data_IF_174978574597
#
_entry.id   IF_174978574597
#
_cell.length_a   1.000
_cell.length_b   1.000
_cell.length_c   1.000
_cell.angle_alpha   90.00
_cell.angle_beta   90.00
_cell.angle_gamma   90.00
#
_symmetry.space_group_name_H-M   'P 1'
#
loop_
_entity.id
_entity.type
_entity.pdbx_description
1 polymer ?
#
# COMPACT_ATOMS: atom_id res chain seq x y z
N UNK A 1 -16.22 20.26 0.31
CA UNK A 1 -14.62 19.93 -1.03
C UNK A 1 -13.53 18.76 -0.30
N UNK A 2 -13.42 19.07 1.21
CA UNK A 2 -12.70 17.90 2.02
C UNK A 2 -13.20 16.71 1.60
N UNK A 3 -14.26 16.01 1.31
CA UNK A 3 -14.89 15.17 0.76
C UNK A 3 -14.62 14.63 0.10
N UNK A 4 -14.63 15.56 -1.27
CA UNK A 4 -15.05 14.91 -2.45
C UNK A 4 -12.93 14.79 -2.83
N UNK A 5 -12.03 15.25 -1.82
CA UNK A 5 -11.02 15.38 -2.07
C UNK A 5 -10.45 13.88 -1.21
N UNK A 6 -10.88 13.39 -0.10
CA UNK A 6 -10.99 11.84 -0.07
C UNK A 6 -11.10 11.16 -0.40
N UNK A 7 -11.83 11.20 -1.57
CA UNK A 7 -12.80 10.21 -2.44
C UNK A 7 -11.77 10.06 -3.57
N UNK A 8 -11.42 11.25 -3.97
CA UNK A 8 -10.61 11.34 -5.25
C UNK A 8 -9.06 10.72 -4.74
N UNK A 9 -8.66 10.89 -3.64
CA UNK A 9 -7.32 10.15 -2.91
C UNK A 9 -7.28 9.29 -2.90
N UNK A 10 -8.67 8.28 -2.43
CA UNK A 10 -8.75 6.66 -2.47
C UNK A 10 -9.02 6.10 -3.35
N UNK A 11 -9.55 6.68 -4.43
CA UNK A 11 -9.69 6.25 -5.98
C UNK A 11 -8.34 5.85 -6.30
N UNK A 12 -7.69 7.28 -6.10
CA UNK A 12 -6.18 6.96 -6.87
C UNK A 12 -5.80 6.07 -5.88
N UNK A 13 -5.52 6.08 -4.60
CA UNK A 13 -4.88 5.27 -3.50
C UNK A 13 -5.51 3.35 -3.75
N UNK A 14 -6.70 3.03 -4.45
CA UNK A 14 -6.80 1.73 -5.16
C UNK A 14 -6.61 1.86 -6.70
N UNK A 15 -6.07 2.94 -6.93
CA UNK A 15 -5.54 2.51 -8.70
C UNK A 15 -4.24 1.93 -8.17
N UNK A 16 -3.29 2.69 -7.32
CA UNK A 16 -1.90 2.72 -6.65
C UNK A 16 -2.21 0.78 -6.34
N UNK A 17 -2.85 0.33 -5.60
CA UNK A 17 -2.61 -1.07 -5.35
C UNK A 17 -2.75 -1.93 -6.22
N UNK A 18 -3.81 -1.33 -7.60
CA UNK A 18 -4.08 -2.40 -8.16
C UNK A 18 -2.26 -2.93 -9.27
N UNK A 19 -1.82 -1.10 -9.26
CA UNK A 19 -0.76 -1.40 -10.05
C UNK A 19 0.53 -1.99 -9.01
N UNK A 20 0.61 -1.84 -7.99
CA UNK A 20 1.23 -2.46 -6.67
C UNK A 20 1.40 -3.55 -6.73
N UNK A 21 -0.11 -4.51 -6.51
CA UNK A 21 -0.21 -6.19 -6.71
C UNK A 21 0.37 -6.30 -8.20
N UNK A 22 0.07 -6.01 -8.92
CA UNK A 22 0.42 -6.35 -10.61
C UNK A 22 1.57 -6.31 -10.88
N UNK A 23 2.80 -5.10 -10.16
CA UNK A 23 3.75 -5.55 -10.31
C UNK A 23 4.26 -6.54 -9.72
N UNK A 24 4.08 -7.32 -8.22
CA UNK A 24 4.37 -7.94 -7.57
C UNK A 24 4.26 -9.06 -7.95
N UNK A 25 3.13 -9.30 -8.77
CA UNK A 25 2.60 -10.92 -9.14
C UNK A 25 3.55 -10.78 -10.68
N UNK A 26 4.09 -9.87 -11.17
CA UNK A 26 4.82 -10.14 -12.43
C UNK A 26 6.38 -10.65 -11.95
N UNK A 27 6.48 -9.93 -10.96
CA UNK A 27 7.93 -10.49 -10.26
C UNK A 27 8.34 -11.88 -10.03
N UNK A 28 6.59 -12.21 -9.32
CA UNK A 28 6.49 -13.35 -8.58
C UNK A 28 6.93 -14.33 -10.23
N UNK A 29 5.94 -13.99 -11.26
CA UNK A 29 6.01 -14.84 -12.52
C UNK A 29 7.22 -14.48 -13.25
N UNK A 30 7.93 -14.01 -13.39
CA UNK A 30 8.93 -13.79 -14.07
C UNK A 30 10.14 -14.14 -13.30
N UNK A 31 10.38 -14.44 -12.13
CA UNK A 31 11.81 -15.04 -11.04
C UNK A 31 11.32 -16.10 -10.95
N UNK A 32 9.72 -16.89 -10.74
CA UNK A 32 9.28 -18.32 -10.32
C UNK A 32 9.73 -18.66 -8.81
N UNK A 33 9.28 -17.78 -8.00
CA UNK A 33 9.89 -17.43 -6.92
C UNK A 33 8.57 -17.60 -5.75
N UNK A 34 8.42 -18.38 -4.95
CA UNK A 34 6.96 -18.86 -3.82
C UNK A 34 6.55 -17.26 -4.15
N UNK A 35 5.29 -16.62 -3.92
CA UNK A 35 4.29 -15.92 -3.60
C UNK A 35 4.78 -15.99 -2.15
N UNK A 36 4.91 -14.48 -1.56
CA UNK A 36 5.30 -13.75 0.35
C UNK A 36 4.25 -14.42 1.02
N UNK A 37 4.27 -15.08 1.81
CA UNK A 37 3.53 -14.97 2.99
C UNK A 37 3.01 -14.29 4.48
N UNK A 38 4.15 -13.37 3.84
CA UNK A 38 4.18 -11.83 4.55
C UNK A 38 2.49 -11.20 4.79
N UNK A 39 1.65 -10.72 3.90
CA UNK A 39 0.56 -10.33 4.20
C UNK A 39 -0.03 -11.56 5.22
N UNK A 40 0.01 -12.82 4.88
CA UNK A 40 -1.13 -13.77 5.97
C UNK A 40 -0.12 -13.18 7.86
N UNK A 41 1.20 -13.79 7.44
CA UNK A 41 2.20 -12.97 8.73
C UNK A 41 1.26 -12.24 9.53
N UNK A 42 1.18 -10.96 8.70
CA UNK A 42 1.13 -9.94 9.43
C UNK A 42 -0.40 -9.43 10.04
N UNK A 43 -1.66 -10.41 9.23
CA UNK A 43 -2.70 -10.51 9.54
C UNK A 43 -3.18 -11.56 10.85
N UNK A 44 -1.97 -12.59 11.09
CA UNK A 44 -2.47 -13.58 12.32
C UNK A 44 -1.25 -12.29 13.62
N UNK A 45 0.17 -12.10 12.86
CA UNK A 45 0.12 -11.07 14.41
C UNK A 45 -0.75 -9.98 14.34
N UNK A 46 -1.58 -9.29 14.03
CA UNK A 46 -2.62 -8.12 13.92
C UNK A 46 -3.49 -9.09 15.10
N UNK A 47 -3.90 -10.21 14.74
CA UNK A 47 -5.02 -10.89 15.23
C UNK A 47 -4.86 -10.86 16.85
N UNK A 48 -3.41 -11.61 17.08
CA UNK A 48 -2.69 -11.66 18.29
C UNK A 48 -2.97 -10.39 19.16
N UNK A 49 -2.26 -9.53 18.64
CA UNK A 49 -2.40 -8.06 19.74
C UNK A 49 -3.50 -7.51 19.76
N UNK A 50 -4.80 -7.48 19.12
CA UNK A 50 -5.98 -7.80 19.05
C UNK A 50 -6.65 -8.56 19.84
N UNK A 51 -6.48 -9.43 20.29
CA UNK A 51 -7.38 -10.48 21.02
C UNK A 51 -8.11 -11.17 20.15
N UNK A 52 -8.28 -10.86 18.68
CA UNK A 52 -9.08 -11.36 18.04
C UNK A 52 -9.09 -13.08 17.12
N UNK A 53 -9.43 -13.55 17.40
CA UNK A 53 -10.09 -15.49 16.97
C UNK A 53 -10.13 -15.61 15.78
N UNK A 54 -9.36 -15.76 15.18
CA UNK A 54 -9.27 -16.48 13.92
C UNK A 54 -9.83 -18.22 13.40
N UNK A 55 -10.19 -18.23 14.75
CA UNK A 55 -10.39 -20.04 14.49
C UNK A 55 -9.57 -20.97 14.76
N UNK A 56 -9.71 -22.18 14.94
CA UNK A 56 -8.98 -23.14 14.61
C UNK A 56 -8.40 -23.74 13.45
N UNK A 57 -7.03 -24.51 13.13
CA UNK A 57 -6.44 -24.64 11.96
C UNK A 57 -6.93 -24.03 10.55
N UNK A 58 -7.17 -24.87 9.66
CA UNK A 58 -7.70 -24.26 8.07
C UNK A 58 -8.53 -23.00 8.38
N UNK A 59 -9.50 -22.68 9.39
CA UNK A 59 -10.30 -21.57 9.52
C UNK A 59 -9.21 -20.04 9.32
N UNK A 60 -8.26 -20.08 10.47
CA UNK A 60 -7.18 -19.46 10.48
C UNK A 60 -6.26 -19.13 9.67
N UNK A 61 -6.10 -20.09 8.65
CA UNK A 61 -5.40 -20.00 7.55
C UNK A 61 -5.71 -19.22 6.62
N UNK A 62 -7.51 -19.36 6.90
CA UNK A 62 -8.11 -18.75 5.14
C UNK A 62 -8.30 -17.49 5.95
N UNK A 63 -8.92 -17.61 6.86
CA UNK A 63 -8.90 -16.38 7.59
C UNK A 63 -7.83 -14.70 7.08
N UNK A 64 -6.66 -15.49 7.06
CA UNK A 64 -5.42 -15.00 7.08
C UNK A 64 -4.95 -14.56 5.48
N UNK A 65 -5.42 -15.41 5.31
CA UNK A 65 -5.12 -15.25 3.23
C UNK A 65 -6.11 -14.12 2.59
N UNK A 66 -7.16 -13.96 3.78
CA UNK A 66 -8.21 -12.78 3.09
C UNK A 66 -7.36 -11.86 3.78
N UNK A 67 -7.09 -11.54 5.35
CA UNK A 67 -7.11 -10.40 5.62
C UNK A 67 -5.94 -9.81 4.99
N UNK A 68 -4.93 -10.51 5.01
CA UNK A 68 -3.52 -9.74 4.59
C UNK A 68 -3.97 -8.75 3.43
N UNK A 69 -4.05 -9.57 2.35
CA UNK A 69 -4.33 -8.83 0.93
C UNK A 69 -5.49 -7.68 1.55
N UNK A 70 -6.50 -7.97 2.23
CA UNK A 70 -7.32 -6.60 2.46
C UNK A 70 -7.15 -5.79 3.25
N UNK A 71 -6.20 -5.62 3.88
CA UNK A 71 -5.14 -4.68 4.77
C UNK A 71 -4.42 -4.15 4.08
N UNK A 72 -3.86 -4.90 3.27
CA UNK A 72 -3.03 -4.08 2.20
C UNK A 72 -3.62 -3.02 1.21
N UNK A 73 -4.19 -3.53 0.66
CA UNK A 73 -5.54 -2.51 0.14
C UNK A 73 -6.41 -1.33 0.80
N UNK A 74 -6.33 -1.69 2.17
CA UNK A 74 -7.27 -1.04 3.45
C UNK A 74 -6.12 0.40 3.21
N UNK A 75 -4.79 0.31 3.51
CA UNK A 75 -4.13 0.84 3.63
C UNK A 75 -3.62 1.59 2.66
N UNK A 76 -3.59 0.76 1.27
CA UNK A 76 -3.49 1.69 0.17
C UNK A 76 -4.69 2.71 0.00
N UNK A 77 -6.13 2.61 0.07
CA UNK A 77 -6.49 3.60 -0.03
C UNK A 77 -6.56 4.53 1.10
N UNK A 78 -6.07 4.12 2.39
CA UNK A 78 -6.27 5.34 3.37
C UNK A 78 -5.28 6.23 3.34
N UNK A 79 -3.86 5.69 2.47
CA UNK A 79 -2.90 6.55 2.25
C UNK A 79 -3.53 7.57 1.26
N UNK A 80 -4.07 7.16 0.04
CA UNK A 80 -4.49 7.93 -1.02
C UNK A 80 -5.80 8.93 -0.14
N UNK A 81 -6.69 8.67 0.13
CA UNK A 81 -7.79 9.20 1.13
C UNK A 81 -6.58 10.23 1.47
N UNK A 82 -6.08 10.19 2.73
CA UNK A 82 -5.32 11.08 3.56
C UNK A 82 -4.07 12.44 2.33
N UNK A 83 -3.54 11.35 1.42
CA UNK A 83 -2.94 12.16 1.00
C UNK A 83 -3.88 13.61 -0.27
N UNK A 84 -5.23 12.65 -0.61
CA UNK A 84 -6.05 13.39 -0.81
C UNK A 84 -6.61 14.57 -0.44
N UNK A 85 -6.39 14.50 0.94
CA UNK A 85 -7.06 15.65 2.26
C UNK A 85 -5.82 16.92 2.68
N UNK A 86 -4.86 16.23 2.09
CA UNK A 86 -3.36 17.12 2.49
C UNK A 86 -2.95 17.86 0.86
N UNK A 87 -3.54 17.50 0.22
CA UNK A 87 -2.90 18.03 -2.00
C UNK A 87 -4.81 18.81 -1.92
N UNK A 88 -5.84 18.46 -1.32
CA UNK A 88 -6.53 19.25 -1.58
C UNK A 88 -6.44 21.17 -1.63
N UNK A 89 -5.51 21.41 -1.02
CA UNK A 89 -5.29 22.92 -0.84
C UNK A 89 -3.96 23.42 -1.80
N UNK A 90 -3.14 22.53 -2.09
CA UNK A 90 -2.02 22.48 -2.48
C UNK A 90 -1.68 21.72 -3.87
N UNK A 91 -0.87 22.26 -5.04
CA UNK A 91 -0.26 21.48 -5.84
C UNK A 91 0.97 20.91 -5.13
N UNK A 92 0.91 19.51 -5.64
CA UNK A 92 2.38 19.12 -5.03
C UNK A 92 2.87 18.50 -6.49
N UNK A 93 3.92 18.75 -7.17
CA UNK A 93 4.18 18.35 -8.24
C UNK A 93 4.99 16.70 -8.30
N UNK A 94 4.78 16.13 -9.44
CA UNK A 94 4.44 14.51 -9.52
C UNK A 94 5.69 13.74 -8.59
N UNK A 95 7.05 14.13 -9.17
CA UNK A 95 7.95 13.77 -8.42
C UNK A 95 7.82 13.38 -7.01
N UNK A 96 7.59 14.52 -6.34
CA UNK A 96 7.40 15.04 -5.00
C UNK A 96 5.84 13.92 -4.28
N UNK A 97 4.75 13.90 -4.92
CA UNK A 97 3.32 13.45 -4.75
C UNK A 97 3.93 11.66 -4.48
N UNK A 98 4.48 11.09 -5.87
CA UNK A 98 5.23 9.48 -6.16
C UNK A 98 5.99 9.28 -4.95
N UNK A 99 6.72 9.80 -4.33
CA UNK A 99 7.60 10.00 -3.45
C UNK A 99 7.07 9.85 -2.20
N UNK A 100 6.05 10.84 -1.88
CA UNK A 100 5.07 11.04 -0.69
C UNK A 100 4.28 9.74 -0.50
N UNK A 101 3.56 9.33 -1.63
CA UNK A 101 2.32 7.98 -1.69
C UNK A 101 3.06 7.01 -1.63
N UNK A 102 4.10 6.52 -2.62
CA UNK A 102 4.76 5.22 -2.62
C UNK A 102 5.66 4.98 -1.46
N UNK A 103 6.38 5.85 -0.81
CA UNK A 103 6.98 5.86 0.23
C UNK A 103 7.00 6.22 1.81
N UNK A 104 5.62 6.86 1.65
CA UNK A 104 4.79 6.97 3.13
C UNK A 104 4.08 5.32 2.62
N UNK A 105 3.40 5.05 2.22
CA UNK A 105 2.75 3.26 2.16
C UNK A 105 3.86 2.49 2.58
N UNK A 106 5.11 2.25 1.89
CA UNK A 106 6.18 2.05 2.16
C UNK A 106 6.73 1.65 3.78
N UNK A 107 7.07 3.26 3.68
CA UNK A 107 7.29 3.21 5.48
C UNK A 107 6.40 3.01 6.37
N UNK A 108 5.01 2.80 6.05
CA UNK A 108 3.94 2.73 6.75
C UNK A 108 3.68 0.62 6.87
N UNK A 109 3.86 0.78 5.88
CA UNK A 109 3.87 -1.02 5.59
C UNK A 109 5.07 -1.63 6.60
N UNK A 110 6.43 -1.29 6.09
CA UNK A 110 7.27 -1.98 7.02
C UNK A 110 7.67 -1.44 7.96
N UNK A 111 7.12 -0.52 8.62
CA UNK A 111 7.09 0.44 10.34
C UNK A 111 6.26 -0.51 10.41
N UNK A 112 4.78 -1.25 10.46
CA UNK A 112 3.95 -1.77 11.12
C UNK A 112 4.48 -3.04 11.16
N UNK A 113 5.33 -3.80 10.32
CA UNK A 113 5.49 -5.34 10.12
C UNK A 113 6.69 -5.17 11.19
N UNK A 114 7.96 -4.20 10.86
CA UNK A 114 9.03 -4.11 11.79
C UNK A 114 8.16 -4.15 13.46
N UNK A 115 7.22 -3.50 13.86
CA UNK A 115 6.99 -3.00 15.15
C UNK A 115 6.10 -4.82 15.49
N UNK A 116 5.47 -5.52 14.67
CA UNK A 116 4.35 -6.82 15.09
C UNK A 116 6.13 -7.66 14.86
N UNK A 117 7.19 -7.25 14.69
CA UNK A 117 8.06 -8.37 14.39
C UNK A 117 7.93 -9.84 13.53
N UNK A 118 7.81 -9.01 11.97
CA UNK A 118 7.15 -10.21 10.90
C UNK A 118 8.49 -9.66 9.82
N UNK A 119 9.22 -8.53 9.99
CA UNK A 119 10.22 -8.40 9.58
C UNK A 119 11.65 -7.27 10.00
N UNK A 120 12.97 -7.21 9.48
CA UNK A 120 13.73 -6.75 10.08
C UNK A 120 14.57 -5.33 8.85
N UNK A 121 13.77 -4.39 8.62
CA UNK A 121 14.80 -3.60 7.20
C UNK A 121 15.92 -3.76 7.44
N UNK A 122 16.57 -3.78 8.38
CA UNK A 122 17.95 -3.23 8.81
C UNK A 122 18.76 -4.23 8.30
N UNK A 123 18.08 -5.61 8.47
CA UNK A 123 18.86 -7.31 8.02
C UNK A 123 18.13 -7.66 6.46
N UNK A 124 18.04 -6.82 5.37
CA UNK A 124 17.35 -6.85 4.30
C UNK A 124 19.14 -6.71 3.52
N UNK A 125 18.28 -7.93 2.30
CA UNK A 125 19.94 -7.28 1.35
C UNK A 125 19.52 -6.48 0.18
N UNK A 126 20.51 -5.68 0.05
CA UNK A 126 19.95 -4.65 -1.70
C UNK A 126 18.73 -5.51 -2.47
N UNK A 127 18.78 -6.84 -2.97
CA UNK A 127 17.70 -7.09 -3.71
C UNK A 127 16.60 -7.11 -3.18
N UNK A 128 15.97 -7.28 -1.67
CA UNK A 128 15.30 -7.35 -0.73
C UNK A 128 14.13 -5.62 -1.08
N UNK A 129 15.44 -4.79 -0.24
CA UNK A 129 15.09 -3.50 -0.84
C UNK A 129 14.60 -2.59 -2.37
N UNK A 130 15.47 -3.90 -3.51
CA UNK A 130 14.97 -3.09 -4.64
C UNK A 130 13.42 -3.56 -5.26
N UNK A 131 13.57 -4.98 -4.29
CA UNK A 131 11.72 -6.06 -4.73
C UNK A 131 10.75 -5.46 -3.99
N UNK A 132 10.72 -4.40 -2.87
CA UNK A 132 10.25 -3.83 -1.89
C UNK A 132 9.98 -2.21 -2.94
N UNK A 133 10.94 -1.34 -3.23
CA UNK A 133 11.04 -0.55 -3.81
C UNK A 133 10.45 -0.28 -4.61
N UNK A 134 10.25 -1.40 -5.50
CA UNK A 134 10.02 -0.94 -7.12
C UNK A 134 8.22 -0.66 -6.91
N UNK A 135 7.69 -2.13 -6.46
CA UNK A 135 6.36 -2.18 -6.65
C UNK A 135 5.74 -0.79 -5.72
N UNK A 136 6.08 -0.20 -5.02
CA UNK A 136 5.99 0.89 -4.27
C UNK A 136 6.06 2.20 -4.92
N UNK A 137 7.20 2.47 -5.59
CA UNK A 137 7.26 3.23 -6.67
C UNK A 137 6.01 3.60 -7.63
N UNK A 138 6.11 2.43 -8.08
CA UNK A 138 4.80 2.44 -9.28
C UNK A 138 3.41 2.48 -8.43
N UNK A 139 2.97 1.89 -7.40
CA UNK A 139 2.25 2.70 -6.57
C UNK A 139 2.00 3.99 -5.99
N UNK A 140 3.33 4.69 -6.00
CA UNK A 140 3.41 6.09 -5.66
C UNK A 140 3.12 7.42 -6.74
N UNK A 141 3.49 6.47 -8.18
CA UNK A 141 3.32 7.05 -9.73
C UNK A 141 1.64 7.24 -10.17
N UNK A 142 1.37 5.64 -10.27
CA UNK A 142 0.01 5.53 -10.57
C UNK A 142 -1.12 6.18 -9.66
N UNK A 143 -0.99 6.20 -8.23
CA UNK A 143 -1.77 7.21 -7.29
C UNK A 143 -1.47 8.12 -7.50
N UNK A 144 -0.48 9.08 -7.61
CA UNK A 144 -0.02 10.65 -8.05
C UNK A 144 -0.34 11.11 -9.46
N UNK A 145 -0.46 10.03 -10.32
CA UNK A 145 -1.16 10.10 -12.21
C UNK A 145 -2.72 10.49 -11.65
N UNK A 146 -2.94 9.20 -10.96
CA UNK A 146 -4.79 9.61 -11.10
C UNK A 146 -5.08 10.34 -10.03
N UNK A 147 -4.82 10.82 -8.97
CA UNK A 147 -5.14 12.22 -8.52
C UNK A 147 -5.19 13.01 -9.63
N UNK A 148 -4.23 13.91 -9.96
CA UNK A 148 -4.21 14.94 -10.98
C UNK A 148 -5.00 14.58 -11.92
N UNK A 149 -5.50 13.20 -12.62
CA UNK A 149 -6.58 13.08 -13.61
C UNK A 149 -7.95 13.59 -13.20
N UNK A 150 -8.06 12.95 -11.81
CA UNK A 150 -9.54 13.22 -11.03
C UNK A 150 -9.51 14.30 -10.77
N UNK A 151 -8.78 15.03 -10.42
CA UNK A 151 -8.28 16.62 -10.09
C UNK A 151 -7.96 17.33 -11.60
N UNK A 152 -9.27 17.91 -12.28
CA UNK A 152 -8.94 18.94 -13.48
C UNK A 152 -8.20 20.24 -12.41
N UNK A 153 -7.45 20.69 -13.30
CA UNK A 153 -7.28 22.00 -12.74
C UNK A 153 -8.37 22.98 -13.29
N UNK A 154 -8.96 23.36 -12.39
CA UNK A 154 -9.40 24.91 -12.56
C UNK A 154 -9.10 25.80 -13.81
N UNK A 155 -9.37 24.96 -14.91
CA UNK A 155 -9.25 25.68 -16.29
C UNK A 155 -10.54 26.99 -16.13
N UNK A 156 -10.12 28.16 -15.50
CA UNK A 156 -10.78 29.44 -15.37
C UNK A 156 -9.68 30.40 -14.74
N UNK A 157 -8.95 31.41 -15.08
CA UNK A 157 -9.52 32.16 -16.67
C UNK A 157 -8.13 33.25 -16.71
#
# INVERSE_FOLDING_TARGET
MRTAAAVDGAIAGAVGSAVLNAVSYLDVALRARPASSTPESVAGRLADVTHVDLGPGDEAANRRSGLGPFLGYAMGIAAGAGFGVLAARRRIPLPLATVLLGGGVMATSDGSMTVLGVTDPRTWRRSDWVSDLIPHLAYGLSAAATWRRLRPTSARG
#
